data_IF_372458533318
#
_entry.id   IF_372458533318
#
_cell.length_a   1.000
_cell.length_b   1.000
_cell.length_c   1.000
_cell.angle_alpha   90.00
_cell.angle_beta   90.00
_cell.angle_gamma   90.00
#
_symmetry.space_group_name_H-M   'P 1'
#
loop_
_entity.id
_entity.type
_entity.pdbx_description
1 polymer ?
#
# COMPACT_ATOMS: atom_id res chain seq x y z
N UNK A 1 -10.03 28.17 15.03
CA UNK A 1 -10.43 27.23 14.63
C UNK A 1 -9.55 25.77 15.12
N UNK A 2 -10.14 25.01 15.63
CA UNK A 2 -9.21 24.09 16.34
C UNK A 2 -9.31 23.11 14.91
N UNK A 3 -7.97 22.48 14.71
CA UNK A 3 -7.97 21.97 13.59
C UNK A 3 -8.64 20.29 14.12
N UNK A 4 -9.72 19.92 13.37
CA UNK A 4 -10.26 18.67 13.77
C UNK A 4 -9.38 17.23 12.78
N UNK A 5 -8.53 16.50 14.10
CA UNK A 5 -7.81 15.49 13.77
C UNK A 5 -8.82 14.28 12.74
N UNK A 6 -8.45 14.45 11.21
CA UNK A 6 -8.89 13.50 10.61
C UNK A 6 -9.30 12.40 11.66
N UNK A 7 -10.07 11.15 11.61
CA UNK A 7 -9.45 10.11 11.83
C UNK A 7 -8.32 9.60 11.34
N UNK A 8 -7.30 9.04 11.09
CA UNK A 8 -6.51 8.39 10.83
C UNK A 8 -6.94 7.21 10.54
N UNK A 9 -8.35 6.80 9.66
CA UNK A 9 -9.07 5.51 9.40
C UNK A 9 -8.05 4.87 7.96
N UNK A 10 -7.19 3.91 8.74
CA UNK A 10 -6.54 2.90 7.53
C UNK A 10 -7.48 1.54 7.69
N UNK A 11 -8.04 1.58 6.55
CA UNK A 11 -8.87 -0.38 6.37
C UNK A 11 -7.76 -1.24 6.62
N UNK A 12 -7.45 -2.22 7.44
CA UNK A 12 -6.19 -2.69 7.54
C UNK A 12 -6.79 -4.36 6.79
N UNK A 13 -7.72 -4.46 7.02
CA UNK A 13 -8.38 -5.12 5.50
C UNK A 13 -8.44 -5.08 4.00
N UNK A 14 -8.27 -3.69 3.64
CA UNK A 14 -7.80 -3.07 2.33
C UNK A 14 -6.02 -2.91 2.14
N UNK A 15 -5.24 -2.51 3.04
CA UNK A 15 -4.23 -2.54 2.93
C UNK A 15 -3.48 -4.01 3.11
N UNK A 16 -4.06 -4.72 3.66
CA UNK A 16 -3.66 -6.19 4.27
C UNK A 16 -3.61 -6.66 2.27
N UNK A 17 -4.44 -6.50 1.95
CA UNK A 17 -5.23 -7.02 0.34
C UNK A 17 -4.70 -6.62 -0.36
N UNK A 18 -3.78 -4.91 -0.70
CA UNK A 18 -2.89 -4.04 -1.31
C UNK A 18 -1.56 -5.12 -1.02
N UNK A 19 -1.05 -5.18 -0.13
CA UNK A 19 0.14 -5.89 0.35
C UNK A 19 0.29 -7.50 -0.53
N UNK A 20 -0.61 -8.00 -0.21
CA UNK A 20 -0.77 -9.59 -0.73
C UNK A 20 -0.85 -9.34 -2.61
N UNK A 21 -1.61 -8.15 -3.22
CA UNK A 21 -1.70 -8.20 -4.71
C UNK A 21 0.25 -7.46 -4.93
N UNK A 22 0.78 -6.54 -4.62
CA UNK A 22 1.67 -6.14 -4.20
C UNK A 22 2.77 -7.14 -4.73
N UNK A 23 2.77 -7.71 -3.64
CA UNK A 23 3.45 -9.11 -3.11
C UNK A 23 3.89 -9.85 -4.85
N UNK A 24 2.32 -10.39 -5.14
CA UNK A 24 2.09 -11.28 -6.26
C UNK A 24 1.94 -10.58 -7.41
N UNK A 25 2.31 -9.15 -7.60
CA UNK A 25 2.92 -8.80 -9.10
C UNK A 25 4.46 -8.77 -8.81
N UNK A 26 4.93 -8.49 -7.88
CA UNK A 26 6.58 -8.53 -7.73
C UNK A 26 7.01 -9.86 -7.59
N UNK A 27 6.60 -11.33 -7.46
CA UNK A 27 6.90 -11.86 -7.97
C UNK A 27 6.92 -12.76 -9.28
N UNK A 28 5.80 -12.18 -9.95
CA UNK A 28 5.70 -12.19 -11.66
C UNK A 28 6.80 -11.65 -12.36
N UNK A 29 7.11 -10.59 -11.62
CA UNK A 29 7.89 -9.38 -12.44
C UNK A 29 9.38 -10.38 -12.02
N UNK A 30 9.71 -10.71 -10.71
CA UNK A 30 11.15 -11.81 -11.04
C UNK A 30 11.51 -12.58 -11.56
N UNK A 31 9.59 -13.33 -11.69
CA UNK A 31 9.87 -14.92 -12.64
C UNK A 31 9.98 -14.33 -14.38
N UNK A 32 9.61 -13.19 -14.44
CA UNK A 32 9.86 -12.41 -15.65
C UNK A 32 11.19 -11.79 -15.95
N UNK A 33 12.04 -11.67 -14.67
CA UNK A 33 12.96 -11.22 -14.55
C UNK A 33 13.55 -9.55 -14.76
N UNK A 34 12.09 -8.59 -14.07
CA UNK A 34 11.82 -7.34 -14.44
C UNK A 34 12.59 -7.27 -12.69
N UNK A 35 12.99 -5.79 -12.73
CA UNK A 35 12.66 -5.83 -11.58
C UNK A 35 11.29 -5.42 -10.25
N UNK A 36 12.09 -5.04 -9.09
CA UNK A 36 10.83 -5.00 -8.38
C UNK A 36 9.65 -3.81 -8.68
N UNK A 37 8.40 -3.79 -8.91
CA UNK A 37 7.81 -2.99 -9.08
C UNK A 37 7.01 -2.38 -8.03
N UNK A 38 7.41 -0.83 -8.15
CA UNK A 38 6.75 0.47 -6.62
C UNK A 38 5.86 0.04 -6.06
N UNK A 39 5.90 0.00 -5.07
CA UNK A 39 4.23 0.47 -4.35
C UNK A 39 3.41 1.06 -4.53
N UNK A 40 2.14 0.42 -4.82
CA UNK A 40 1.29 1.57 -5.25
C UNK A 40 0.82 2.86 -4.48
N UNK A 41 0.23 3.73 -4.62
CA UNK A 41 0.07 4.96 -4.39
C UNK A 41 -1.17 4.66 -2.71
N UNK A 42 -1.38 3.89 -2.99
CA UNK A 42 -2.54 3.55 -1.68
C UNK A 42 -2.07 3.07 -0.30
N UNK A 43 -1.06 2.00 -0.79
CA UNK A 43 0.28 1.83 0.26
C UNK A 43 1.07 2.62 0.90
N UNK A 44 1.45 3.61 0.04
CA UNK A 44 2.09 4.77 0.68
C UNK A 44 1.26 5.74 1.14
N UNK A 45 -0.01 5.83 0.96
CA UNK A 45 -0.90 6.53 1.73
C UNK A 45 -1.18 6.02 3.04
N UNK A 46 -1.14 4.67 3.09
CA UNK A 46 -1.46 3.94 4.51
C UNK A 46 -0.23 4.34 5.59
N UNK A 47 0.83 4.43 5.17
CA UNK A 47 2.00 4.41 5.91
C UNK A 47 2.20 5.77 6.25
N UNK A 48 2.01 7.10 5.24
CA UNK A 48 1.23 8.33 6.12
C UNK A 48 0.50 8.95 6.86
N UNK A 49 -0.66 8.13 6.73
CA UNK A 49 -1.79 7.88 7.53
C UNK A 49 -1.36 7.57 8.59
N UNK A 50 -0.26 6.41 9.16
CA UNK A 50 0.10 5.82 10.51
C UNK A 50 0.68 6.67 11.49
#
# INVERSE_FOLDING_TARGET
MAKVKKPHYVDNKKFLQAMIEWKQVCNIEEKDGNPQPPVTNYIGECFLKI
#
